data_IF_343698668311
#
_entry.id   IF_343698668311
#
_cell.length_a   1.000
_cell.length_b   1.000
_cell.length_c   1.000
_cell.angle_alpha   90.00
_cell.angle_beta   90.00
_cell.angle_gamma   90.00
#
_symmetry.space_group_name_H-M   'P 1'
#
loop_
_entity.id
_entity.type
_entity.pdbx_description
1 polymer ?
#
# COMPACT_ATOMS: atom_id res chain seq x y z
N UNK A 1 -5.17 17.73 -5.88
CA UNK A 1 -5.57 18.83 -5.77
C UNK A 1 -5.67 19.35 -3.96
N UNK A 2 -6.23 18.31 -3.55
CA UNK A 2 -6.62 18.53 -2.24
C UNK A 2 -5.38 17.78 -1.07
N UNK A 3 -4.19 17.23 -1.59
CA UNK A 3 -3.32 16.95 -0.75
C UNK A 3 -2.39 17.99 -1.27
N UNK A 4 -2.70 19.10 -1.59
CA UNK A 4 -1.76 20.03 -1.95
C UNK A 4 -0.98 20.68 -2.92
N UNK A 5 -1.29 19.64 -4.07
CA UNK A 5 -0.38 19.88 -5.45
C UNK A 5 -1.00 20.83 -6.18
N UNK A 6 -0.70 21.41 -6.80
CA UNK A 6 -0.65 22.98 -7.63
C UNK A 6 -0.05 23.03 -9.12
N UNK A 7 -0.45 24.45 -9.84
CA UNK A 7 0.09 24.46 -11.22
C UNK A 7 1.72 24.45 -11.34
N UNK A 8 2.33 24.98 -10.05
CA UNK A 8 3.79 25.09 -10.31
C UNK A 8 4.88 23.93 -9.65
N UNK A 9 3.84 22.94 -9.48
CA UNK A 9 4.41 21.51 -8.94
C UNK A 9 5.03 20.91 -10.59
N UNK A 10 5.99 20.16 -9.98
CA UNK A 10 6.06 18.64 -11.28
C UNK A 10 5.91 17.66 -10.61
N UNK A 11 5.10 16.68 -11.63
CA UNK A 11 4.26 15.93 -11.20
C UNK A 11 5.14 14.84 -11.90
N UNK A 12 5.97 13.24 -11.02
CA UNK A 12 6.35 12.29 -11.69
C UNK A 12 5.73 11.00 -11.40
N UNK A 13 4.98 10.88 -12.54
CA UNK A 13 4.12 8.99 -12.44
C UNK A 13 5.00 7.67 -12.80
N UNK A 14 5.34 7.12 -11.98
CA UNK A 14 6.50 5.82 -11.63
C UNK A 14 4.99 4.80 -11.65
N UNK A 15 3.71 5.01 -12.45
CA UNK A 15 3.10 3.92 -12.23
C UNK A 15 3.21 3.61 -14.04
N UNK A 16 2.86 1.90 -14.17
CA UNK A 16 2.48 1.51 -15.29
C UNK A 16 1.53 2.66 -16.24
N UNK A 17 1.79 2.38 -17.78
CA UNK A 17 0.83 3.27 -18.14
C UNK A 17 0.17 2.29 -19.46
N UNK A 18 0.09 1.24 -19.50
CA UNK A 18 -1.21 0.19 -20.10
C UNK A 18 -2.30 -0.11 -19.86
N UNK A 19 -2.64 -1.08 -19.57
CA UNK A 19 -4.08 -1.20 -19.44
C UNK A 19 -4.64 -1.04 -17.81
N UNK A 20 -4.02 -0.30 -17.17
CA UNK A 20 -3.39 -0.12 -15.90
C UNK A 20 -4.02 1.45 -15.63
N UNK A 21 -5.51 1.50 -15.12
CA UNK A 21 -5.74 3.26 -14.57
C UNK A 21 -4.91 3.87 -13.72
N UNK A 22 -4.14 3.36 -13.08
CA UNK A 22 -3.50 4.47 -12.18
C UNK A 22 -2.70 5.37 -13.17
N UNK A 23 -1.84 4.83 -14.11
CA UNK A 23 -1.00 5.52 -15.36
C UNK A 23 -1.77 6.66 -15.58
N UNK A 24 -2.64 6.62 -16.18
CA UNK A 24 -3.03 7.74 -17.33
C UNK A 24 -4.19 8.48 -16.18
N UNK A 25 -4.98 8.12 -15.43
CA UNK A 25 -5.58 8.82 -14.50
C UNK A 25 -5.15 9.92 -13.33
N UNK A 26 -4.21 9.52 -12.66
CA UNK A 26 -2.71 10.70 -12.50
C UNK A 26 -2.62 11.34 -13.21
N UNK A 27 -2.21 10.92 -14.75
CA UNK A 27 -1.22 11.80 -15.36
C UNK A 27 -2.27 12.69 -15.57
N UNK A 28 -3.52 12.60 -16.47
CA UNK A 28 -4.64 13.19 -16.97
C UNK A 28 -5.19 14.31 -15.39
N UNK A 29 -4.91 13.84 -14.31
CA UNK A 29 -5.48 14.80 -12.96
C UNK A 29 -4.46 15.70 -12.78
N UNK A 30 -3.04 15.36 -12.85
CA UNK A 30 -1.89 16.40 -12.86
C UNK A 30 -2.16 17.47 -14.24
N UNK A 31 -2.06 17.12 -15.00
CA UNK A 31 -2.56 17.98 -16.64
C UNK A 31 -3.47 18.92 -16.07
N UNK A 32 -4.89 18.47 -15.46
CA UNK A 32 -5.83 19.08 -15.32
C UNK A 32 -5.78 20.34 -14.19
N UNK A 33 -4.81 19.91 -13.36
CA UNK A 33 -4.15 20.80 -12.06
C UNK A 33 -3.20 22.21 -12.45
N UNK A 34 -2.52 21.80 -13.88
CA UNK A 34 -1.66 22.20 -14.54
C UNK A 34 0.03 22.15 -14.17
N UNK A 35 0.23 21.50 -13.47
CA UNK A 35 1.60 21.10 -13.30
C UNK A 35 1.65 20.25 -14.41
N UNK A 36 3.33 20.11 -14.60
CA UNK A 36 4.06 19.68 -15.65
C UNK A 36 3.91 17.85 -14.99
N UNK A 37 3.60 16.90 -16.11
CA UNK A 37 3.63 15.71 -16.16
C UNK A 37 4.85 15.57 -16.33
N UNK A 38 5.86 14.35 -16.09
CA UNK A 38 6.60 13.31 -16.25
C UNK A 38 6.35 11.89 -16.30
N UNK A 39 6.00 10.95 -17.57
CA UNK A 39 5.42 10.07 -17.78
C UNK A 39 6.09 9.18 -17.43
N UNK A 40 7.32 8.97 -16.66
CA UNK A 40 8.59 8.06 -16.20
C UNK A 40 8.12 6.59 -16.43
N UNK A 41 6.89 5.93 -16.05
CA UNK A 41 6.10 5.08 -16.23
C UNK A 41 6.62 4.01 -14.94
N UNK A 42 6.67 2.83 -14.65
CA UNK A 42 7.45 1.96 -13.33
C UNK A 42 8.68 1.34 -14.01
N UNK A 43 9.39 0.82 -12.91
CA UNK A 43 10.83 0.28 -12.90
C UNK A 43 11.97 1.73 -13.41
N UNK A 44 13.42 0.95 -13.69
CA UNK A 44 14.17 1.34 -14.23
C UNK A 44 14.42 2.74 -13.26
N UNK A 45 14.89 2.47 -11.86
CA UNK A 45 14.95 3.36 -10.69
C UNK A 45 16.12 3.93 -10.59
N UNK A 46 17.30 4.12 -11.35
CA UNK A 46 18.44 4.76 -11.50
C UNK A 46 17.75 6.22 -12.30
N UNK A 47 17.04 5.61 -13.28
CA UNK A 47 16.46 6.77 -13.92
C UNK A 47 15.73 7.59 -13.65
N UNK A 48 14.52 6.93 -12.40
CA UNK A 48 13.18 7.91 -11.83
C UNK A 48 14.29 8.60 -11.16
N UNK A 49 15.12 8.16 -10.30
CA UNK A 49 16.09 8.61 -9.40
C UNK A 49 16.43 10.24 -10.17
N UNK A 50 17.38 10.58 -11.88
CA UNK A 50 18.07 11.24 -12.47
C UNK A 50 16.50 11.98 -12.87
N UNK A 51 15.72 11.62 -13.46
CA UNK A 51 14.78 12.50 -13.33
C UNK A 51 13.89 13.42 -12.74
N UNK A 52 13.86 12.95 -11.28
CA UNK A 52 13.59 14.33 -9.85
C UNK A 52 14.28 14.88 -10.02
N UNK A 53 15.79 14.34 -10.10
CA UNK A 53 16.87 15.64 -9.97
C UNK A 53 16.50 16.89 -11.22
N UNK A 54 17.04 16.13 -12.37
CA UNK A 54 16.59 17.11 -14.01
C UNK A 54 15.93 17.73 -14.03
N UNK A 55 14.49 17.12 -13.64
CA UNK A 55 12.92 18.02 -13.73
C UNK A 55 12.78 19.04 -12.58
N UNK A 56 13.48 18.58 -11.68
CA UNK A 56 12.88 19.00 -9.56
C UNK A 56 11.80 18.41 -9.78
N UNK A 57 11.39 17.42 -9.74
CA UNK A 57 10.33 16.56 -9.43
C UNK A 57 9.73 17.04 -7.83
N UNK A 58 8.37 17.36 -7.97
CA UNK A 58 8.45 17.97 -6.43
C UNK A 58 7.19 17.33 -5.84
N UNK A 59 6.18 16.59 -6.67
CA UNK A 59 5.40 15.35 -6.54
C UNK A 59 5.60 14.12 -7.31
N UNK A 60 5.33 13.32 -6.69
CA UNK A 60 5.58 11.57 -7.31
C UNK A 60 3.76 10.76 -7.01
N UNK A 61 3.77 9.90 -7.67
CA UNK A 61 2.77 8.78 -7.56
C UNK A 61 3.99 7.60 -7.66
N UNK A 62 3.53 6.89 -7.00
CA UNK A 62 4.76 5.44 -6.31
C UNK A 62 3.45 4.67 -5.62
N UNK A 63 4.20 3.09 -5.68
CA UNK A 63 3.49 1.86 -4.78
C UNK A 63 4.33 2.22 -3.50
N UNK A 64 3.70 1.92 -2.66
CA UNK A 64 4.71 1.63 -1.19
C UNK A 64 5.81 1.10 -1.42
N UNK A 65 5.58 -0.14 -1.69
CA UNK A 65 6.91 -1.74 -1.57
C UNK A 65 7.56 -0.51 -2.75
N UNK A 66 7.44 -0.11 -3.73
CA UNK A 66 8.46 0.49 -5.06
C UNK A 66 9.05 1.40 -3.93
N UNK A 67 8.50 2.86 -3.51
CA UNK A 67 9.03 3.75 -2.70
C UNK A 67 10.71 2.82 -1.08
N UNK A 68 9.80 1.73 -0.94
CA UNK A 68 10.81 1.34 -0.25
C UNK A 68 12.42 0.96 -0.77
N UNK A 69 11.76 0.06 -2.19
CA UNK A 69 13.02 -0.38 -3.19
C UNK A 69 14.11 1.06 -3.83
N UNK A 70 12.80 1.84 -3.91
CA UNK A 70 13.87 3.19 -4.42
C UNK A 70 14.20 3.89 -3.66
N UNK A 71 14.47 3.31 -2.56
CA UNK A 71 15.40 4.17 -1.31
C UNK A 71 16.87 3.72 -1.17
N UNK A 72 16.73 1.96 -1.09
CA UNK A 72 17.80 1.81 -1.35
C UNK A 72 18.93 1.85 -2.42
N UNK A 73 18.32 2.25 -3.58
CA UNK A 73 18.89 2.96 -5.09
C UNK A 73 19.36 4.03 -4.45
N UNK A 74 18.86 5.17 -3.68
CA UNK A 74 19.10 6.55 -3.38
C UNK A 74 20.26 6.23 -2.30
N UNK A 75 20.33 5.14 -1.56
CA UNK A 75 21.78 4.84 -0.72
C UNK A 75 22.80 4.65 -1.52
N UNK A 76 22.67 3.35 -2.69
CA UNK A 76 23.87 3.13 -3.26
C UNK A 76 24.03 3.93 -4.55
N UNK A 77 22.99 5.41 -5.12
CA UNK A 77 23.81 6.35 -5.86
C UNK A 77 24.29 7.43 -5.17
N UNK A 78 24.50 7.34 -3.52
CA UNK A 78 24.30 7.96 -2.27
C UNK A 78 24.32 9.76 -2.60
N UNK A 79 22.74 9.54 -3.05
CA UNK A 79 21.67 10.89 -3.44
C UNK A 79 20.89 11.05 -2.19
N UNK A 80 21.12 12.24 -1.29
CA UNK A 80 20.19 12.12 -0.62
C UNK A 80 18.80 12.96 -0.98
N UNK A 81 17.59 12.22 -0.84
CA UNK A 81 16.28 12.58 -1.05
C UNK A 81 15.62 13.90 -0.67
N UNK A 82 16.57 14.41 0.68
CA UNK A 82 15.88 15.36 0.74
C UNK A 82 16.69 16.62 0.41
N UNK A 83 18.24 17.11 0.49
CA UNK A 83 19.13 17.42 -0.10
C UNK A 83 19.00 17.83 -1.79
N UNK A 84 18.85 16.73 -1.95
CA UNK A 84 19.24 16.55 -3.62
C UNK A 84 18.23 16.56 -5.32
N UNK A 85 17.25 16.63 -4.32
CA UNK A 85 15.94 16.81 -4.86
C UNK A 85 14.95 17.38 -3.94
N UNK A 86 13.69 17.85 -4.74
CA UNK A 86 12.42 18.91 -4.48
C UNK A 86 11.47 18.49 -3.64
N UNK A 87 11.41 16.82 -3.78
CA UNK A 87 10.22 16.15 -3.37
C UNK A 87 9.93 16.68 -2.03
N UNK A 88 8.02 16.90 -2.11
CA UNK A 88 7.61 17.22 -1.05
C UNK A 88 5.93 16.69 -0.94
N UNK A 89 5.32 15.90 -1.91
CA UNK A 89 4.21 15.01 -1.83
C UNK A 89 4.40 13.89 -2.67
N UNK A 90 3.91 12.79 -2.19
CA UNK A 90 3.93 11.28 -2.48
C UNK A 90 2.51 11.38 -2.53
N UNK A 91 1.61 10.53 -3.43
CA UNK A 91 0.81 9.83 -3.54
C UNK A 91 0.86 8.25 -3.79
N UNK A 92 0.42 7.72 -2.96
CA UNK A 92 0.92 6.13 -2.09
C UNK A 92 -0.34 5.24 -2.28
N UNK A 93 -0.56 3.96 -2.86
CA UNK A 93 -1.35 3.44 -3.13
C UNK A 93 -1.61 1.98 -3.92
N UNK A 94 -2.68 1.42 -4.66
CA UNK A 94 -2.41 0.40 -5.61
C UNK A 94 -2.15 -1.14 -4.85
N UNK A 95 -1.58 -0.83 -3.69
CA UNK A 95 -1.38 -1.85 -2.86
C UNK A 95 -1.69 -1.59 -1.07
N UNK A 96 -2.11 -2.70 -0.26
CA UNK A 96 -2.42 -2.22 1.49
C UNK A 96 -1.21 -2.08 1.55
N UNK A 97 -1.02 -0.91 2.71
CA UNK A 97 0.03 -0.77 3.51
C UNK A 97 -0.34 0.09 4.84
N UNK A 98 0.45 -0.44 5.63
CA UNK A 98 0.52 0.07 7.43
C UNK A 98 1.08 1.48 7.31
N UNK A 99 0.34 1.78 8.45
CA UNK A 99 0.92 3.51 8.71
C UNK A 99 1.85 3.61 9.06
N UNK A 100 2.89 2.18 10.14
CA UNK A 100 4.17 2.15 10.12
C UNK A 100 5.29 2.42 8.75
N UNK A 101 4.53 1.53 7.48
CA UNK A 101 5.06 1.79 6.38
C UNK A 101 5.48 3.17 5.55
N UNK A 102 4.08 3.73 5.67
CA UNK A 102 3.79 4.97 5.06
C UNK A 102 4.61 6.13 6.20
N UNK A 103 5.05 6.06 7.57
CA UNK A 103 5.71 6.97 8.25
C UNK A 103 7.35 6.71 7.47
N UNK A 104 8.04 5.36 7.63
CA UNK A 104 9.29 4.86 7.31
C UNK A 104 9.28 5.59 6.24
N UNK A 105 8.92 5.62 4.89
CA UNK A 105 8.62 6.33 3.52
C UNK A 105 8.60 7.87 4.11
N UNK A 106 7.93 8.32 4.76
CA UNK A 106 8.18 9.72 5.02
C UNK A 106 8.79 10.41 5.86
N UNK A 107 9.54 9.63 6.53
CA UNK A 107 10.79 9.62 7.04
C UNK A 107 12.31 9.74 5.88
N UNK A 108 12.52 9.41 5.34
CA UNK A 108 13.14 8.95 4.02
C UNK A 108 13.51 9.98 3.57
N UNK A 109 11.90 10.08 2.63
CA UNK A 109 12.21 10.84 1.56
C UNK A 109 12.08 12.65 2.01
N UNK A 110 11.47 12.45 3.53
CA UNK A 110 11.22 14.06 3.51
C UNK A 110 9.95 15.04 3.35
N UNK A 111 9.23 14.08 2.88
CA UNK A 111 7.63 14.39 1.86
C UNK A 111 6.92 13.99 2.82
N UNK A 112 5.61 14.46 2.35
CA UNK A 112 4.16 13.80 2.95
C UNK A 112 3.85 13.31 2.02
N UNK A 113 3.27 12.14 2.64
CA UNK A 113 2.28 10.41 1.87
C UNK A 113 0.99 10.52 2.05
N UNK A 114 0.71 10.48 0.72
CA UNK A 114 -1.11 10.65 0.56
C UNK A 114 -1.31 9.13 0.18
N UNK A 115 -2.32 8.86 1.19
CA UNK A 115 -2.91 7.21 0.58
C UNK A 115 -4.19 7.83 -0.13
N UNK A 116 -3.88 7.32 -1.80
CA UNK A 116 -5.41 6.89 -2.52
C UNK A 116 -5.54 5.91 -2.68
N UNK A 117 -7.24 5.73 -2.74
CA UNK A 117 -7.71 4.28 -3.24
C UNK A 117 -8.43 4.67 -4.35
N UNK A 118 -8.54 3.65 -4.99
CA UNK A 118 -9.17 3.18 -6.68
C UNK A 118 -9.24 2.11 -7.11
N UNK A 119 -10.06 1.94 -8.15
CA UNK A 119 -9.91 0.40 -8.59
C UNK A 119 -10.23 0.87 -10.17
N UNK A 120 -10.12 0.04 -11.39
CA UNK A 120 -10.74 -0.10 -12.75
C UNK A 120 -11.59 -0.20 -12.88
N UNK A 121 -12.46 -0.83 -12.16
CA UNK A 121 -14.47 -1.12 -12.49
C UNK A 121 -14.93 0.43 -11.98
N UNK A 122 -14.55 1.31 -11.30
CA UNK A 122 -14.41 2.93 -10.84
C UNK A 122 -14.00 3.67 -11.84
N UNK A 123 -13.43 3.66 -12.98
CA UNK A 123 -12.74 4.27 -13.53
C UNK A 123 -11.37 4.85 -12.81
N UNK A 124 -10.78 4.12 -11.91
CA UNK A 124 -9.71 4.54 -11.05
C UNK A 124 -8.50 4.94 -11.08
N UNK A 125 -7.88 5.40 -10.95
CA UNK A 125 -7.27 6.16 -9.37
C UNK A 125 -8.38 6.92 -9.10
N UNK A 126 -8.18 7.28 -7.55
CA UNK A 126 -8.38 8.26 -6.69
C UNK A 126 -9.93 8.41 -6.70
N UNK A 127 -10.75 7.29 -6.32
CA UNK A 127 -11.97 7.20 -5.85
C UNK A 127 -12.34 7.65 -4.41
N UNK A 128 -11.08 7.95 -3.79
CA UNK A 128 -11.22 8.08 -2.65
C UNK A 128 -9.68 8.65 -2.25
N UNK A 129 -9.15 10.10 -1.31
CA UNK A 129 -8.42 10.44 -1.22
C UNK A 129 -7.51 10.83 0.34
N UNK A 130 -6.82 10.85 0.85
CA UNK A 130 -6.61 11.57 1.68
C UNK A 130 -6.25 12.94 1.52
N UNK A 131 -6.52 14.10 3.03
CA UNK A 131 -6.04 15.22 2.97
C UNK A 131 -5.15 15.65 3.66
N UNK A 132 -4.67 16.59 4.01
CA UNK A 132 -3.49 17.37 4.91
C UNK A 132 -3.51 16.57 6.35
N UNK A 133 -4.66 16.43 6.56
CA UNK A 133 -5.14 15.98 8.03
C UNK A 133 -4.45 14.00 7.98
N UNK A 134 -4.17 13.70 6.99
CA UNK A 134 -3.66 12.20 6.85
C UNK A 134 -4.91 11.01 7.85
N UNK A 135 -6.08 11.72 8.49
CA UNK A 135 -7.51 11.22 8.76
C UNK A 135 -8.28 10.63 7.80
N UNK A 136 -8.24 9.21 7.27
CA UNK A 136 -8.91 8.56 6.74
C UNK A 136 -8.98 9.61 4.23
N UNK A 137 -9.58 8.86 3.96
CA UNK A 137 -9.67 9.34 2.32
C UNK A 137 -11.36 10.03 2.42
N UNK A 138 -11.35 10.95 1.72
CA UNK A 138 -12.59 11.27 1.10
C UNK A 138 -12.96 11.05 -0.01
N UNK A 139 -14.42 10.32 0.25
CA UNK A 139 -15.24 10.08 -0.91
C UNK A 139 -15.34 10.93 -1.78
N UNK A 140 -15.50 10.96 -3.24
CA UNK A 140 -16.23 11.32 -4.36
C UNK A 140 -17.56 11.56 -4.27
N UNK A 141 -18.06 11.99 -3.44
CA UNK A 141 -20.27 11.34 -2.99
C UNK A 141 -20.93 12.22 -4.30
N UNK A 142 -20.17 13.13 -4.70
CA UNK A 142 -20.47 13.23 -6.12
C UNK A 142 -20.88 12.41 -7.70
N UNK A 143 -19.74 11.64 -7.13
CA UNK A 143 -19.56 10.90 -8.14
C UNK A 143 -19.90 9.00 -7.72
N UNK A 144 -19.53 9.12 -6.29
CA UNK A 144 -20.22 7.36 -5.98
C UNK A 144 -20.82 7.74 -4.96
N UNK A 145 -21.82 6.67 -5.04
CA UNK A 145 -22.04 6.37 -3.94
C UNK A 145 -22.02 4.47 -2.80
N UNK A 146 -21.42 4.79 -2.00
CA UNK A 146 -20.57 4.28 -1.27
C UNK A 146 -21.68 3.32 0.05
N UNK A 147 -21.55 2.07 -0.19
CA UNK A 147 -22.08 1.59 1.71
C UNK A 147 -21.10 0.34 2.20
N UNK A 148 -21.43 0.35 3.67
CA UNK A 148 -20.04 -0.41 4.03
C UNK A 148 -20.99 -1.76 4.41
N UNK A 149 -20.81 -2.56 3.70
CA UNK A 149 -22.14 -3.97 4.53
C UNK A 149 -21.47 -5.27 5.23
N UNK A 150 -21.72 -5.71 5.75
CA UNK A 150 -21.61 -7.18 6.52
C UNK A 150 -21.05 -8.12 5.21
N UNK A 151 -20.03 -8.71 5.14
CA UNK A 151 -19.63 -9.70 4.07
C UNK A 151 -20.28 -10.69 3.82
N UNK A 152 -20.88 -11.26 5.28
CA UNK A 152 -21.54 -12.59 4.96
C UNK A 152 -23.24 -12.88 5.21
N UNK A 153 -23.49 -11.00 5.72
CA UNK A 153 -25.49 -11.24 5.66
C UNK A 153 -25.65 -10.22 4.47
N UNK A 154 -24.69 -9.56 3.53
CA UNK A 154 -25.07 -8.30 2.98
C UNK A 154 -25.89 -7.56 2.98
N UNK A 155 -25.94 -7.31 4.73
CA UNK A 155 -26.59 -6.10 5.15
C UNK A 155 -25.86 -4.96 5.28
N UNK A 156 -26.47 -3.99 5.11
CA UNK A 156 -25.37 -2.59 5.36
C UNK A 156 -25.12 -2.62 6.92
N UNK A 157 -23.90 -2.09 7.13
CA UNK A 157 -23.72 -2.06 8.85
C UNK A 157 -23.70 -0.47 8.89
N UNK A 158 -23.53 -0.16 10.58
CA UNK A 158 -23.22 0.91 10.84
C UNK A 158 -21.76 1.99 10.65
N UNK A 159 -21.73 3.27 10.59
CA UNK A 159 -20.67 4.36 10.55
C UNK A 159 -19.97 3.99 11.45
N UNK A 160 -18.98 3.53 11.25
CA UNK A 160 -17.37 3.14 12.17
C UNK A 160 -17.46 1.46 12.55
N UNK A 161 -18.29 1.04 12.11
CA UNK A 161 -18.25 -0.55 11.90
C UNK A 161 -17.65 -1.14 10.44
N UNK A 162 -17.05 -2.60 11.09
CA UNK A 162 -16.19 -2.51 9.63
C UNK A 162 -17.22 -3.28 8.75
N UNK A 163 -16.47 -3.22 7.32
CA UNK A 163 -17.38 -4.64 6.45
C UNK A 163 -17.10 -4.25 5.28
N UNK A 164 -17.45 -4.52 4.10
CA UNK A 164 -16.98 -4.62 2.56
C UNK A 164 -17.30 -3.61 1.96
N UNK A 165 -16.43 -2.83 1.16
CA UNK A 165 -16.64 -1.55 0.72
C UNK A 165 -17.35 -2.13 -0.52
N UNK A 166 -18.43 -1.51 -0.52
CA UNK A 166 -20.00 -1.54 -1.71
C UNK A 166 -19.98 0.25 -2.73
N UNK A 167 -19.75 -0.19 -3.64
CA UNK A 167 -19.65 1.34 -4.56
C UNK A 167 -21.00 0.89 -5.74
N UNK A 168 -21.49 2.29 -5.67
CA UNK A 168 -22.54 2.57 -7.12
C UNK A 168 -21.69 4.04 -7.77
N UNK A 169 -21.70 3.88 -9.38
CA UNK A 169 -21.53 5.09 -9.90
C UNK A 169 -22.64 5.82 -10.05
N UNK A 170 -22.80 7.02 -10.04
CA UNK A 170 -23.59 8.17 -10.11
C UNK A 170 -23.58 8.68 -11.49
N UNK A 171 -22.32 9.17 -12.38
CA UNK A 171 -22.20 10.12 -13.22
C UNK A 171 -21.75 9.20 -14.70
N UNK A 172 -21.68 7.48 -14.55
CA UNK A 172 -21.39 6.92 -15.36
C UNK A 172 -22.33 6.50 -16.49
N UNK A 173 -22.29 7.22 -17.98
CA UNK A 173 -23.26 6.21 -18.89
C UNK A 173 -22.72 5.79 -19.43
N UNK A 174 -21.78 5.04 -19.87
CA UNK A 174 -21.05 4.21 -20.04
C UNK A 174 -20.96 2.77 -19.44
N UNK A 175 -21.55 1.88 -19.04
CA UNK A 175 -21.58 0.86 -18.45
C UNK A 175 -21.46 1.33 -16.98
N UNK A 176 -22.75 1.48 -16.44
CA UNK A 176 -22.77 1.93 -14.88
C UNK A 176 -22.47 0.94 -14.27
N UNK A 177 -22.28 1.33 -13.51
CA UNK A 177 -21.80 -0.51 -12.18
C UNK A 177 -22.59 0.01 -10.79
N UNK A 178 -23.67 -0.76 -10.56
CA UNK A 178 -24.89 -0.57 -9.56
C UNK A 178 -24.41 -1.65 -8.28
N UNK A 179 -24.01 -1.07 -6.58
CA UNK A 179 -23.47 -2.18 -5.86
C UNK A 179 -22.53 -2.72 -5.99
N UNK A 180 -21.50 -2.76 -6.81
CA UNK A 180 -20.28 -3.66 -7.40
C UNK A 180 -19.61 -3.84 -5.92
N UNK A 181 -19.69 -5.21 -5.15
CA UNK A 181 -18.88 -5.83 -4.18
C UNK A 181 -17.22 -5.47 -4.55
N UNK A 182 -16.53 -5.02 -3.95
CA UNK A 182 -15.01 -4.55 -4.09
C UNK A 182 -14.26 -5.63 -3.70
N UNK A 183 -14.50 -6.51 -2.66
CA UNK A 183 -14.05 -7.07 -1.66
C UNK A 183 -13.04 -6.53 -0.51
N UNK A 184 -12.80 -5.25 -0.57
CA UNK A 184 -12.18 -4.32 -0.19
C UNK A 184 -12.51 -3.92 1.58
N UNK A 185 -12.27 -4.34 2.43
CA UNK A 185 -12.54 -4.38 3.90
C UNK A 185 -11.95 -3.20 4.46
N UNK A 186 -12.99 -1.94 4.76
CA UNK A 186 -12.92 -0.72 5.26
C UNK A 186 -14.18 -0.82 6.19
N UNK A 187 -14.02 1.08 6.78
CA UNK A 187 -15.07 1.50 7.45
C UNK A 187 -15.44 3.01 7.29
N UNK A 188 -16.60 3.61 6.89
CA UNK A 188 -17.04 4.68 7.25
C UNK A 188 -16.38 5.48 8.55
N UNK A 189 -15.81 6.35 8.25
CA UNK A 189 -15.26 7.39 9.54
C UNK A 189 -16.12 8.21 10.12
N UNK A 190 -16.82 8.03 11.27
CA UNK A 190 -17.54 9.11 11.78
C UNK A 190 -17.24 10.56 11.91
N UNK A 191 -17.94 11.51 11.77
CA UNK A 191 -18.18 13.08 11.94
C UNK A 191 -17.22 13.64 10.97
N UNK A 192 -17.21 14.78 10.54
CA UNK A 192 -15.99 15.69 9.91
C UNK A 192 -14.61 15.85 10.22
N UNK A 193 -13.99 16.11 8.92
CA UNK A 193 -12.80 15.99 8.92
C UNK A 193 -12.61 17.65 9.30
N UNK A 194 -11.11 17.44 9.76
CA UNK A 194 -10.59 18.87 10.46
C UNK A 194 -10.08 19.77 9.58
N UNK A 195 -10.55 19.32 8.10
CA UNK A 195 -9.89 20.08 6.75
C UNK A 195 -11.06 20.51 6.60
N UNK A 196 -12.32 20.81 7.33
CA UNK A 196 -13.54 21.71 6.69
C UNK A 196 -14.80 20.86 5.53
N UNK A 197 -13.37 19.78 4.72
CA UNK A 197 -14.44 19.01 3.80
C UNK A 197 -15.97 17.99 4.49
N UNK A 198 -16.67 18.29 3.79
CA UNK A 198 -18.01 17.52 4.21
C UNK A 198 -18.63 16.10 3.69
N UNK A 199 -17.66 15.82 2.80
CA UNK A 199 -17.51 14.47 2.13
C UNK A 199 -17.23 13.64 3.36
N UNK A 200 -17.41 12.47 2.81
CA UNK A 200 -17.55 10.82 4.08
C UNK A 200 -16.29 10.92 3.80
N UNK A 201 -15.76 9.79 4.66
CA UNK A 201 -14.03 9.73 4.58
C UNK A 201 -14.17 7.71 5.17
N UNK A 202 -13.66 7.46 3.95
CA UNK A 202 -13.01 5.48 4.31
C UNK A 202 -11.85 5.82 4.88
N UNK A 203 -12.04 4.81 6.11
CA UNK A 203 -10.38 4.04 6.65
C UNK A 203 -9.47 3.55 5.41
N UNK A 204 -8.32 3.84 6.25
CA UNK A 204 -7.34 2.60 5.02
C UNK A 204 -7.77 1.40 4.80
N UNK A 205 -8.27 0.62 3.61
CA UNK A 205 -7.97 -0.37 3.37
C UNK A 205 -7.16 -1.32 4.24
N UNK A 206 -8.11 -2.43 4.69
CA UNK A 206 -7.33 -3.34 6.08
C UNK A 206 -6.79 -4.51 5.47
N UNK A 207 -7.59 -4.92 4.07
CA UNK A 207 -7.00 -6.04 3.40
C UNK A 207 -8.73 -6.42 2.32
N UNK A 208 -8.34 -7.63 1.80
CA UNK A 208 -9.76 -7.93 1.26
C UNK A 208 -10.70 -9.16 1.88
N UNK A 209 -11.59 -9.59 1.46
CA UNK A 209 -12.53 -10.83 1.72
C UNK A 209 -11.80 -11.95 1.28
N UNK A 210 -11.59 -11.80 0.08
CA UNK A 210 -10.81 -12.83 -0.59
C UNK A 210 -9.09 -13.38 -0.52
N UNK A 211 -8.43 -12.16 -0.14
CA UNK A 211 -7.22 -12.57 0.19
C UNK A 211 -7.01 -13.03 1.88
N UNK A 212 -8.14 -13.27 2.56
CA UNK A 212 -8.15 -13.96 3.89
C UNK A 212 -7.62 -14.56 3.78
N UNK A 213 -6.42 -15.56 4.17
CA UNK A 213 -6.09 -17.25 4.76
C UNK A 213 -6.55 -17.43 5.77
N UNK A 214 -7.32 -18.81 5.46
CA UNK A 214 -7.83 -19.44 7.23
C UNK A 214 -6.46 -20.48 7.40
N UNK A 215 -6.15 -20.59 8.20
CA UNK A 215 -5.07 -21.66 8.76
C UNK A 215 -5.77 -21.98 10.45
N UNK A 216 -5.91 -23.41 10.42
CA UNK A 216 -6.17 -23.79 11.75
C UNK A 216 -7.42 -23.14 12.55
N UNK A 217 -8.34 -22.97 11.57
CA UNK A 217 -9.13 -22.29 12.00
C UNK A 217 -9.33 -20.72 12.28
N UNK A 218 -7.87 -19.88 12.11
CA UNK A 218 -7.93 -19.04 12.54
C UNK A 218 -7.95 -17.72 10.98
N UNK A 219 -8.97 -16.93 10.69
CA UNK A 219 -9.04 -16.14 9.72
C UNK A 219 -7.78 -14.59 10.01
N UNK A 220 -6.55 -14.82 8.92
CA UNK A 220 -5.65 -14.22 8.94
C UNK A 220 -5.38 -13.07 7.69
N UNK A 221 -4.96 -12.07 7.70
CA UNK A 221 -4.95 -11.11 6.57
C UNK A 221 -3.39 -10.81 6.55
N UNK A 222 -2.47 -10.27 5.26
CA UNK A 222 -1.45 -10.42 5.12
C UNK A 222 -0.80 -9.33 5.56
N UNK A 223 -1.94 -8.21 5.63
CA UNK A 223 -1.80 -6.80 6.33
C UNK A 223 -1.06 -6.90 7.98
N UNK A 224 -1.92 -7.65 8.58
CA UNK A 224 -1.50 -7.93 9.93
C UNK A 224 -0.04 -8.58 10.05
N UNK A 225 0.40 -9.39 9.56
CA UNK A 225 1.97 -10.08 8.91
C UNK A 225 2.71 -8.59 8.78
N UNK A 226 2.42 -8.04 7.79
CA UNK A 226 3.57 -6.86 7.49
C UNK A 226 3.19 -5.62 8.47
N UNK A 227 2.73 -5.25 9.41
CA UNK A 227 2.52 -4.14 10.37
C UNK A 227 3.12 -5.07 11.33
N UNK A 228 2.87 -6.29 11.97
CA UNK A 228 3.82 -6.45 12.89
C UNK A 228 5.38 -6.95 12.88
N UNK A 229 5.94 -7.55 11.26
CA UNK A 229 7.18 -7.30 11.06
C UNK A 229 7.87 -6.14 10.74
N UNK A 230 7.12 -4.85 10.29
CA UNK A 230 7.79 -3.59 10.21
C UNK A 230 8.01 -3.03 11.55
N UNK A 231 7.07 -3.56 12.92
CA UNK A 231 7.59 -3.22 14.13
C UNK A 231 8.77 -3.47 14.71
N UNK A 232 9.51 -5.14 14.33
CA UNK A 232 10.12 -5.59 14.49
C UNK A 232 11.91 -4.82 14.05
N UNK A 233 12.87 -4.51 15.29
CA UNK A 233 13.95 -3.89 14.92
C UNK A 233 15.17 -5.21 14.07
N UNK A 234 15.57 -4.77 12.84
CA UNK A 234 16.41 -6.05 12.05
C UNK A 234 15.98 -6.76 11.19
N UNK A 235 14.34 -6.66 11.02
CA UNK A 235 13.69 -7.26 10.17
C UNK A 235 13.53 -6.05 8.78
N UNK A 236 13.70 -7.07 7.71
CA UNK A 236 13.77 -5.90 6.31
C UNK A 236 12.40 -5.70 5.94
N UNK A 237 12.49 -5.30 4.59
CA UNK A 237 11.14 -4.76 4.33
C UNK A 237 10.29 -5.34 3.58
N UNK A 238 10.91 -6.21 3.04
CA UNK A 238 10.75 -7.55 2.59
C UNK A 238 10.19 -8.60 2.88
N UNK A 239 8.78 -9.35 2.40
CA UNK A 239 8.60 -10.59 2.84
C UNK A 239 7.61 -11.43 1.85
N UNK A 240 7.55 -12.61 2.02
CA UNK A 240 6.42 -13.25 1.51
C UNK A 240 5.69 -13.98 2.14
N UNK A 241 4.48 -14.62 2.48
CA UNK A 241 3.40 -15.63 3.18
C UNK A 241 3.63 -16.94 2.41
N UNK A 242 3.99 -17.78 2.81
CA UNK A 242 4.00 -19.09 1.78
C UNK A 242 3.05 -19.94 3.07
N UNK A 243 1.66 -20.80 1.80
CA UNK A 243 0.72 -21.72 2.73
C UNK A 243 1.71 -22.76 2.15
N UNK A 244 1.64 -23.80 2.90
CA UNK A 244 1.74 -25.19 2.66
C UNK A 244 0.77 -26.35 2.90
N UNK A 245 0.40 -27.11 2.50
CA UNK A 245 -0.19 -28.43 3.33
C UNK A 245 0.82 -29.74 3.43
N UNK A 246 0.64 -29.89 4.41
CA UNK A 246 1.36 -31.47 4.85
C UNK A 246 0.65 -32.22 5.70
N UNK A 247 -0.17 -33.48 4.94
CA UNK A 247 -1.36 -34.17 5.21
C UNK A 247 -2.31 -33.34 5.18
N UNK A 248 -2.67 -33.72 6.72
CA UNK A 248 -4.01 -33.09 6.69
C UNK A 248 -3.83 -31.41 7.54
N UNK A 249 -2.82 -31.05 7.60
CA UNK A 249 -2.14 -29.87 8.56
C UNK A 249 -1.74 -28.62 7.79
N UNK A 250 -2.55 -27.46 8.17
CA UNK A 250 -1.70 -26.58 7.18
C UNK A 250 -0.90 -25.52 8.02
N UNK A 251 0.07 -25.10 7.02
CA UNK A 251 0.86 -24.58 7.81
C UNK A 251 1.41 -23.41 6.86
N UNK A 252 1.90 -21.95 8.05
CA UNK A 252 1.87 -21.08 7.23
C UNK A 252 4.26 -20.60 7.68
N UNK A 253 4.13 -20.53 6.51
CA UNK A 253 5.45 -19.96 5.91
C UNK A 253 6.36 -18.77 5.87
N UNK A 254 6.31 -17.73 7.22
CA UNK A 254 6.96 -16.29 6.87
C UNK A 254 8.40 -16.31 6.71
N UNK A 255 8.17 -16.46 5.18
CA UNK A 255 9.90 -15.71 4.76
C UNK A 255 9.67 -14.42 4.65
N UNK A 256 11.59 -13.60 5.49
CA UNK A 256 11.67 -12.29 5.54
C UNK A 256 12.68 -11.80 5.00
N UNK A 257 13.24 -10.52 4.69
CA UNK A 257 14.89 -9.98 4.53
C UNK A 257 14.83 -9.86 5.75
N UNK A 258 16.22 -10.06 5.99
CA UNK A 258 17.07 -9.02 7.17
C UNK A 258 17.79 -8.05 6.85
N UNK A 259 17.99 -6.85 7.87
CA UNK A 259 18.69 -5.53 7.52
C UNK A 259 20.03 -6.21 7.40
N UNK A 260 20.93 -5.12 7.11
CA UNK A 260 21.94 -5.26 6.28
C UNK A 260 23.37 -5.85 7.78
N UNK A 261 23.02 -4.87 8.87
CA UNK A 261 23.56 -4.97 10.23
C UNK A 261 23.45 -5.95 11.17
N UNK A 262 22.05 -6.98 10.62
CA UNK A 262 21.76 -8.08 11.15
C UNK A 262 22.40 -9.28 10.89
N UNK A 263 22.83 -9.15 9.50
CA UNK A 263 23.96 -10.22 8.68
C UNK A 263 25.18 -10.39 8.53
N UNK A 264 25.59 -10.34 9.76
CA UNK A 264 27.78 -10.06 10.07
C UNK A 264 27.87 -11.73 10.24
N UNK A 265 27.31 -12.38 9.67
CA UNK A 265 28.13 -13.83 9.74
C UNK A 265 27.99 -14.72 11.18
N UNK A 266 27.74 -14.23 12.26
CA UNK A 266 26.93 -14.84 13.26
C UNK A 266 25.63 -15.21 13.14
N UNK A 267 25.56 -16.83 13.86
CA UNK A 267 23.88 -17.69 13.54
C UNK A 267 23.63 -16.82 14.50
N UNK A 268 23.97 -16.59 16.08
CA UNK A 268 23.10 -16.29 17.06
C UNK A 268 22.17 -15.19 17.16
N UNK A 269 22.38 -13.92 16.66
CA UNK A 269 21.50 -13.09 16.57
C UNK A 269 20.63 -12.98 15.67
N UNK A 270 20.48 -13.96 14.26
CA UNK A 270 19.68 -14.53 13.39
C UNK A 270 19.29 -15.35 14.26
N UNK A 271 19.14 -16.61 15.12
CA UNK A 271 18.53 -17.17 15.80
C UNK A 271 17.50 -16.17 16.68
N UNK A 272 18.28 -15.27 17.42
CA UNK A 272 17.24 -14.76 18.69
C UNK A 272 16.37 -13.64 17.82
N UNK A 273 16.83 -13.47 16.32
CA UNK A 273 15.58 -12.44 15.38
C UNK A 273 14.80 -13.33 15.18
N UNK A 274 14.68 -14.62 14.44
CA UNK A 274 13.65 -15.90 14.27
C UNK A 274 12.89 -15.90 15.16
N UNK A 275 13.51 -16.16 16.74
CA UNK A 275 12.73 -16.29 17.86
C UNK A 275 11.72 -15.06 18.08
N UNK A 276 12.49 -14.01 17.92
CA UNK A 276 10.99 -12.66 18.28
C UNK A 276 10.21 -12.75 17.48
N UNK A 277 11.00 -12.99 15.68
CA UNK A 277 9.46 -13.17 15.25
C UNK A 277 8.79 -13.94 14.99
N UNK A 278 8.96 -14.86 14.88
CA UNK A 278 7.79 -16.49 15.78
C UNK A 278 7.12 -15.61 16.84
N UNK A 279 7.52 -15.28 18.16
CA UNK A 279 7.14 -14.46 19.60
C UNK A 279 5.49 -13.59 18.98
N UNK A 280 6.33 -13.14 18.48
CA UNK A 280 5.55 -11.19 18.17
C UNK A 280 4.32 -12.04 16.92
N UNK A 281 4.61 -12.80 16.04
CA UNK A 281 3.60 -12.70 15.21
C UNK A 281 2.64 -13.60 15.98
N UNK A 282 2.84 -14.60 16.42
CA UNK A 282 1.83 -15.63 17.62
C UNK A 282 1.17 -14.88 18.26
N UNK A 283 1.78 -14.04 18.68
CA UNK A 283 0.90 -12.90 19.56
C UNK A 283 -0.14 -12.33 18.65
N UNK A 284 0.10 -12.06 17.88
CA UNK A 284 -0.86 -11.08 16.78
C UNK A 284 -1.94 -11.97 16.20
N UNK A 285 -1.37 -12.96 15.71
CA UNK A 285 -2.39 -13.74 14.73
C UNK A 285 -2.98 -15.48 15.08
N UNK A 286 -2.41 -15.60 16.09
CA UNK A 286 -2.89 -16.54 17.34
C UNK A 286 -2.53 -17.93 17.09
N UNK A 287 -1.56 -18.13 15.71
CA UNK A 287 -0.99 -19.31 15.50
C UNK A 287 0.47 -18.84 15.49
N UNK A 288 1.29 -20.25 15.39
CA UNK A 288 3.00 -20.27 15.13
C UNK A 288 3.25 -20.12 13.89
N UNK A 289 3.52 -19.04 13.29
CA UNK A 289 4.46 -19.76 11.78
C UNK A 289 5.93 -20.03 12.10
N UNK A 290 6.20 -20.57 10.22
CA UNK A 290 7.72 -21.08 10.43
C UNK A 290 7.62 -19.71 10.19
N UNK A 291 9.25 -19.23 10.46
CA UNK A 291 10.14 -18.32 9.72
C UNK A 291 11.51 -18.74 9.40
N UNK A 292 11.38 -18.22 7.72
CA UNK A 292 12.63 -18.12 7.54
C UNK A 292 13.30 -16.81 7.25
N UNK A 293 14.60 -16.31 7.69
CA UNK A 293 15.28 -15.36 7.50
C UNK A 293 16.09 -15.50 6.67
N UNK A 294 16.11 -14.30 5.86
CA UNK A 294 17.14 -14.41 4.10
C UNK A 294 17.59 -13.31 4.03
N UNK A 295 18.56 -13.47 3.73
CA UNK A 295 19.61 -12.04 2.92
C UNK A 295 18.73 -10.56 2.27
N UNK A 296 19.40 -10.10 2.42
CA UNK A 296 18.50 -8.84 2.23
C UNK A 296 18.36 -8.82 0.36
N UNK A 297 17.62 -8.45 -0.21
CA UNK A 297 17.37 -8.66 -2.10
C UNK A 297 17.18 -10.06 -2.42
N UNK A 298 16.90 -11.11 -1.28
CA UNK A 298 16.87 -12.57 -2.07
C UNK A 298 15.45 -12.72 -2.35
N UNK A 299 14.57 -11.75 -1.87
CA UNK A 299 13.15 -11.88 -2.26
C UNK A 299 12.91 -10.89 -3.93
N UNK A 300 12.52 -11.18 -4.70
CA UNK A 300 12.78 -10.70 -5.62
C UNK A 300 11.65 -9.01 -5.91
N UNK A 301 12.29 -8.61 -6.14
CA UNK A 301 11.32 -7.19 -6.32
C UNK A 301 10.39 -6.87 -7.39
N UNK A 302 8.68 -6.83 -7.18
CA UNK A 302 7.91 -6.82 -8.90
C UNK A 302 8.21 -5.35 -9.39
N UNK A 303 8.08 -5.31 -10.48
CA UNK A 303 8.02 -4.34 -10.68
C UNK A 303 6.68 -3.38 -11.02
N UNK A 304 5.56 -4.04 -10.06
CA UNK A 304 3.94 -3.86 -10.24
C UNK A 304 3.87 -4.05 -8.25
N UNK A 305 2.62 -4.69 -7.93
CA UNK A 305 2.30 -4.75 -6.69
C UNK A 305 2.96 -5.88 -6.28
N UNK A 306 3.79 -5.97 -5.21
CA UNK A 306 3.96 -6.83 -4.17
C UNK A 306 3.40 -8.55 -4.14
N UNK A 307 3.86 -9.47 -4.74
CA UNK A 307 3.02 -10.91 -4.49
C UNK A 307 2.97 -11.23 -2.80
N UNK A 308 2.51 -11.10 -2.05
CA UNK A 308 2.92 -11.31 -0.57
C UNK A 308 2.30 -12.61 0.01
N UNK A 309 1.43 -13.20 -0.84
CA UNK A 309 1.10 -14.19 -0.42
C UNK A 309 1.34 -15.94 -1.62
N UNK A 310 1.88 -16.52 -1.30
CA UNK A 310 2.07 -17.92 -2.56
C UNK A 310 1.34 -18.86 -1.61
N UNK A 311 0.08 -19.28 -2.48
CA UNK A 311 -1.03 -20.67 -1.30
C UNK A 311 -0.46 -21.90 -2.52
N UNK A 312 0.24 -22.60 -1.84
CA UNK A 312 0.61 -23.91 -2.66
C UNK A 312 -0.53 -24.54 -2.15
N UNK A 313 -1.71 -24.74 -1.16
CA UNK A 313 -2.35 -25.70 -0.71
C UNK A 313 -3.44 -26.18 -2.08
N UNK A 314 -3.41 -25.55 -3.15
CA UNK A 314 -4.44 -25.99 -4.12
C UNK A 314 -3.47 -26.61 -5.45
N UNK A 315 -3.52 -28.19 -4.62
CA UNK A 315 -3.29 -29.39 -5.33
C UNK A 315 -4.04 -30.21 -5.18
#
# INVERSE_FOLDING_TARGET
YMAGMRKTDVFQNMMTYGLFTGGLGFHYAAEKVGALVIPAGAGNSKRQIQLMRDFGTTAIHIIPSYALHLSKVFEELKVDPVRDTKLRIAFIGAEPHSERMRKKIEEFYGFKAYNSYGLSEMNGPGVSFECPCQDGMHIWEDHYFVEIIDPKTLKPVSDGEEGELVMTTLMREGMPIIRYRTKDLTRIIPGTCACGRTHRRIERIKGRTDDMMIIKGVNIFPIQIEKKLMEIPGVGNNFVIILEREGYDDYMTVKVEVQNEVFTGDLRPLENLRKRVIDELKADILITPRVKLVEPGSIPATEGKAIRVIDNRKE
#
